data_IF_149865735730
#
_entry.id   IF_149865735730
#
_cell.length_a   1.000
_cell.length_b   1.000
_cell.length_c   1.000
_cell.angle_alpha   90.00
_cell.angle_beta   90.00
_cell.angle_gamma   90.00
#
_symmetry.space_group_name_H-M   'P 1'
#
loop_
_entity.id
_entity.type
_entity.pdbx_description
1 polymer ?
#
# COMPACT_ATOMS: atom_id res chain seq x y z
N UNK A 1 -4.28 11.91 -8.10
CA UNK A 1 -3.47 10.55 -8.09
C UNK A 1 -3.93 9.64 -8.04
N UNK A 2 -4.13 8.62 -9.14
CA UNK A 2 -4.80 7.69 -9.48
C UNK A 2 -3.59 6.36 -8.92
N UNK A 3 -4.21 5.00 -8.96
CA UNK A 3 -3.26 4.13 -8.34
C UNK A 3 -1.86 3.75 -10.04
N UNK A 4 -2.26 3.66 -10.71
CA UNK A 4 -1.17 4.06 -12.01
C UNK A 4 -0.37 4.86 -11.36
N UNK A 5 -0.56 6.45 -11.60
CA UNK A 5 0.32 7.38 -10.95
C UNK A 5 1.15 6.87 -9.95
N UNK A 6 0.38 6.56 -8.84
CA UNK A 6 1.30 6.24 -7.70
C UNK A 6 2.09 4.95 -7.71
N UNK A 7 1.65 4.16 -8.71
CA UNK A 7 2.67 3.15 -9.06
C UNK A 7 3.92 3.55 -9.95
N UNK A 8 3.92 4.53 -10.51
CA UNK A 8 5.04 5.07 -11.65
C UNK A 8 5.51 5.79 -10.67
N UNK A 9 4.98 6.96 -9.68
CA UNK A 9 5.45 7.70 -8.96
C UNK A 9 6.61 6.88 -7.62
N UNK A 10 6.19 5.66 -7.59
CA UNK A 10 6.93 5.06 -6.46
C UNK A 10 7.82 4.24 -7.39
N UNK A 11 7.69 3.81 -8.85
CA UNK A 11 8.57 2.69 -9.08
C UNK A 11 9.76 4.16 -9.69
N UNK A 12 9.56 5.16 -9.89
CA UNK A 12 10.66 6.07 -10.61
C UNK A 12 11.51 6.50 -9.17
N UNK A 13 10.72 6.31 -7.58
CA UNK A 13 11.81 7.09 -6.70
C UNK A 13 12.49 5.89 -5.79
N UNK A 14 11.84 4.39 -6.38
CA UNK A 14 12.20 3.25 -5.11
C UNK A 14 12.04 2.39 -6.09
N UNK A 15 13.10 1.28 -6.52
CA UNK A 15 12.69 0.24 -7.33
C UNK A 15 13.75 -0.56 -7.67
N UNK A 16 13.96 -1.14 -7.09
CA UNK A 16 15.78 -2.17 -6.45
C UNK A 16 15.13 -3.36 -6.74
N UNK A 17 15.37 -3.82 -7.79
CA UNK A 17 14.79 -5.75 -7.73
C UNK A 17 15.36 -7.02 -7.48
N UNK A 18 16.82 -6.34 -6.89
CA UNK A 18 17.19 -7.33 -6.06
C UNK A 18 16.72 -7.13 -4.56
N UNK A 19 15.62 -6.31 -4.03
CA UNK A 19 16.03 -6.03 -2.54
C UNK A 19 14.62 -6.80 -2.39
N UNK A 20 13.95 -7.28 -3.20
CA UNK A 20 12.23 -8.12 -2.81
C UNK A 20 11.84 -8.90 -1.72
N UNK A 21 13.12 -9.26 -1.00
CA UNK A 21 12.66 -9.49 0.45
C UNK A 21 12.88 -8.78 1.26
N UNK A 22 13.76 -7.12 1.11
CA UNK A 22 13.58 -6.25 2.02
C UNK A 22 12.23 -5.31 2.11
N UNK A 23 11.93 -5.34 1.02
CA UNK A 23 10.42 -4.64 0.49
C UNK A 23 9.35 -5.37 1.47
N UNK A 24 9.05 -6.84 1.19
CA UNK A 24 8.82 -7.43 1.91
C UNK A 24 8.44 -7.13 3.41
N UNK A 25 10.27 -7.22 3.95
CA UNK A 25 10.45 -6.76 5.75
C UNK A 25 9.43 -5.22 6.02
N UNK A 26 10.14 -4.61 4.94
CA UNK A 26 9.51 -3.51 5.38
C UNK A 26 7.52 -3.18 5.49
N UNK A 27 7.03 -4.03 4.35
CA UNK A 27 5.51 -3.82 4.49
C UNK A 27 5.15 -4.70 5.91
N UNK A 28 6.04 -5.55 6.29
CA UNK A 28 5.76 -6.24 7.80
C UNK A 28 6.11 -5.73 8.41
N UNK A 29 6.84 -4.33 8.58
CA UNK A 29 7.15 -3.41 9.83
C UNK A 29 5.78 -2.49 9.94
N UNK A 30 5.71 -1.95 8.67
CA UNK A 30 4.60 -1.01 8.41
C UNK A 30 3.06 -1.44 8.93
N UNK A 31 2.60 -2.68 8.53
CA UNK A 31 2.02 -3.24 9.36
C UNK A 31 1.94 -3.62 11.11
N UNK A 32 3.18 -3.88 11.54
CA UNK A 32 2.96 -3.58 13.18
C UNK A 32 2.64 -2.78 13.55
N UNK A 33 3.75 -1.45 12.70
CA UNK A 33 3.45 0.08 13.15
C UNK A 33 1.57 0.83 12.79
N UNK A 34 1.25 0.11 12.15
CA UNK A 34 -0.31 0.34 11.68
C UNK A 34 -1.09 -0.25 12.81
N UNK A 35 -0.89 -1.69 13.79
CA UNK A 35 -1.68 -2.22 14.43
C UNK A 35 -1.21 -1.79 15.56
N UNK A 36 -0.06 -0.94 16.25
CA UNK A 36 0.03 0.47 17.33
C UNK A 36 -0.88 1.00 17.12
N UNK A 37 -1.09 1.94 16.44
CA UNK A 37 -1.18 3.28 16.10
C UNK A 37 -2.89 2.87 16.39
N UNK A 38 -3.61 1.65 15.59
CA UNK A 38 -5.42 1.25 15.34
C UNK A 38 -5.49 0.84 16.79
N UNK A 39 -4.65 0.37 17.77
CA UNK A 39 -4.63 0.32 19.37
C UNK A 39 -4.60 1.20 19.76
N UNK A 40 -3.76 2.26 19.79
CA UNK A 40 -3.93 3.82 20.29
C UNK A 40 -5.21 4.76 19.65
N UNK A 41 -5.96 4.71 18.75
CA UNK A 41 -6.44 5.07 18.15
C UNK A 41 -5.96 6.38 17.46
N UNK A 42 -5.05 6.96 17.26
CA UNK A 42 -4.17 7.69 17.34
C UNK A 42 -4.24 8.31 15.90
N UNK A 43 -5.27 9.42 15.70
CA UNK A 43 -5.53 10.17 13.95
C UNK A 43 -4.97 11.66 14.07
N UNK A 44 -4.64 11.58 12.74
CA UNK A 44 -4.17 13.08 12.44
C UNK A 44 -4.92 14.66 12.90
N UNK A 45 -4.76 15.64 13.35
CA UNK A 45 -4.90 16.59 14.11
C UNK A 45 -5.65 17.74 13.42
N UNK A 46 -4.44 17.81 12.55
CA UNK A 46 -4.22 19.05 11.51
C UNK A 46 -2.88 18.38 10.37
N UNK A 47 -2.89 18.96 9.56
CA UNK A 47 -2.05 18.30 8.41
C UNK A 47 -0.82 18.17 8.72
N UNK A 48 0.14 19.07 9.55
CA UNK A 48 1.30 19.20 10.42
C UNK A 48 1.33 17.75 11.48
N UNK A 49 0.63 17.17 11.64
CA UNK A 49 0.44 16.23 12.24
C UNK A 49 0.18 14.92 12.00
N UNK A 50 0.78 14.52 10.64
CA UNK A 50 -0.16 13.33 10.56
C UNK A 50 1.40 12.07 11.00
N UNK A 51 2.32 12.08 11.48
CA UNK A 51 3.24 11.73 12.08
C UNK A 51 2.73 10.57 13.39
N UNK A 52 3.10 9.52 13.17
CA UNK A 52 2.31 8.37 14.16
C UNK A 52 1.16 8.12 13.97
N UNK A 53 0.32 8.11 12.64
CA UNK A 53 -1.17 8.53 13.06
C UNK A 53 -1.52 7.40 11.90
N UNK A 54 -2.95 6.80 12.11
CA UNK A 54 -3.43 5.74 11.09
C UNK A 54 -3.79 6.39 10.27
N UNK A 55 -3.49 7.74 9.93
CA UNK A 55 -3.41 8.18 8.48
C UNK A 55 -2.05 7.80 7.89
N UNK A 56 -0.93 7.92 8.82
CA UNK A 56 0.47 7.74 7.65
C UNK A 56 0.95 6.42 7.48
N UNK A 57 0.32 5.50 9.06
CA UNK A 57 0.72 3.74 9.23
C UNK A 57 -0.15 3.40 7.66
N UNK A 58 -1.50 3.62 7.03
CA UNK A 58 -2.11 3.62 6.08
C UNK A 58 -1.51 3.88 4.72
N UNK A 59 -1.04 4.78 4.72
CA UNK A 59 -0.21 5.06 3.69
C UNK A 59 1.19 4.44 3.32
N UNK A 60 1.97 3.87 4.55
CA UNK A 60 2.69 3.20 4.66
C UNK A 60 2.86 1.56 4.08
N UNK A 61 1.70 1.05 4.82
CA UNK A 61 1.15 -0.11 3.92
C UNK A 61 0.81 0.02 2.44
N UNK A 62 0.01 0.84 2.18
CA UNK A 62 0.09 1.22 1.08
C UNK A 62 1.15 1.19 -0.19
N UNK A 63 2.44 1.97 0.54
CA UNK A 63 3.04 2.58 -0.49
C UNK A 63 3.96 1.08 -0.46
N UNK A 64 4.57 0.06 0.22
CA UNK A 64 5.17 -0.79 0.34
C UNK A 64 4.24 -1.99 -0.55
N UNK A 65 2.71 -2.32 -0.09
CA UNK A 65 1.91 -2.76 -1.10
C UNK A 65 2.35 -2.51 -2.49
N UNK A 66 2.50 -1.49 -3.11
CA UNK A 66 2.65 -0.89 -4.54
C UNK A 66 4.26 -0.94 -4.61
N UNK A 67 4.92 -1.19 -4.23
CA UNK A 67 6.90 -1.08 -4.41
C UNK A 67 6.56 -2.66 -4.61
N UNK A 68 6.12 -3.34 -3.92
CA UNK A 68 6.11 -5.57 -4.24
C UNK A 68 5.29 -5.24 -5.45
N UNK A 69 4.35 -5.16 -5.98
CA UNK A 69 3.65 -5.02 -7.10
C UNK A 69 4.53 -4.31 -7.95
N UNK A 70 5.45 -3.16 -8.09
CA UNK A 70 6.21 -2.88 -8.99
C UNK A 70 7.59 -4.00 -9.19
N UNK A 71 7.94 -4.64 -8.39
CA UNK A 71 9.30 -5.08 -8.30
C UNK A 71 8.42 -6.67 -9.06
N UNK A 72 7.19 -7.15 -8.94
CA UNK A 72 6.81 -8.10 -9.82
C UNK A 72 6.05 -7.63 -10.78
N UNK A 73 6.24 -6.45 -11.59
CA UNK A 73 5.72 -6.21 -12.87
C UNK A 73 4.43 -6.79 -12.64
N UNK A 74 3.60 -6.50 -11.31
CA UNK A 74 1.82 -6.36 -10.99
C UNK A 74 1.54 -5.16 -11.39
N UNK A 75 0.73 -4.86 -12.36
CA UNK A 75 -0.78 -3.63 -12.67
C UNK A 75 -1.88 -4.30 -11.81
N UNK A 76 -1.59 -3.18 -10.47
CA UNK A 76 -2.68 -3.21 -9.36
C UNK A 76 -4.25 -3.04 -10.08
N UNK A 77 -3.93 -1.99 -10.72
CA UNK A 77 -5.33 -1.74 -11.80
C UNK A 77 -6.13 -2.72 -12.56
N UNK A 78 -5.71 -3.44 -13.13
CA UNK A 78 -5.90 -4.25 -13.91
C UNK A 78 -6.04 -5.64 -12.85
N UNK A 79 -5.24 -5.57 -12.00
CA UNK A 79 -5.57 -6.93 -11.12
C UNK A 79 -7.33 -6.77 -10.45
N UNK A 80 -7.34 -5.30 -9.53
CA UNK A 80 -8.52 -4.72 -9.37
C UNK A 80 -9.47 -5.08 -10.24
N UNK A 81 -9.75 -4.97 -11.50
CA UNK A 81 -10.62 -4.91 -12.33
C UNK A 81 -10.80 -6.55 -12.53
N UNK A 82 -10.00 -7.36 -12.85
CA UNK A 82 -10.34 -8.84 -13.03
C UNK A 82 -10.76 -9.26 -11.72
N UNK A 83 -10.13 -9.11 -10.34
CA UNK A 83 -11.15 -9.44 -9.39
C UNK A 83 -12.29 -8.90 -8.99
N UNK A 84 -12.53 -7.70 -9.51
CA UNK A 84 -14.16 -7.52 -9.08
C UNK A 84 -14.94 -8.20 -10.12
N UNK A 85 -14.98 -8.14 -11.67
CA UNK A 85 -15.69 -9.19 -12.75
C UNK A 85 -15.53 -10.82 -11.81
N UNK A 86 -14.74 -11.44 -10.97
CA UNK A 86 -14.58 -12.60 -10.45
C UNK A 86 -15.91 -12.60 -9.41
N UNK A 87 -15.86 -11.46 -8.81
CA UNK A 87 -16.49 -11.51 -7.26
C UNK A 87 -18.07 -10.66 -7.96
N UNK A 88 -18.28 -10.50 -9.10
CA UNK A 88 -19.74 -9.78 -9.73
C UNK A 88 -19.41 -11.29 -10.20
N UNK A 89 -19.68 -12.38 -11.04
CA UNK A 89 -20.11 -13.45 -11.12
C UNK A 89 -20.45 -14.35 -10.03
N UNK A 90 -19.34 -14.28 -8.60
CA UNK A 90 -19.76 -15.02 -7.45
C UNK A 90 -21.07 -14.73 -6.40
N UNK A 91 -21.11 -13.45 -6.14
CA UNK A 91 -21.62 -13.00 -5.54
C UNK A 91 -22.73 -12.28 -6.16
N UNK A 92 -23.17 -12.09 -7.46
CA UNK A 92 -23.96 -11.50 -8.08
C UNK A 92 -24.22 -9.61 -7.29
N UNK A 93 -23.28 -9.28 -7.75
CA UNK A 93 -23.54 -7.66 -6.81
C UNK A 93 -22.97 -7.21 -8.15
#
# INVERSE_FOLDING_TARGET
MTLKELQEYIRNRDYRPELEHAYFQKLIEEVGELSEVLRKGKRMETEDTIKGTIEEELYDVLYYVVALANLNDVDLEKSFHLKEAINQHKYGR
#
